data_IF_138347170257
#
_entry.id   IF_138347170257
#
_cell.length_a   1.000
_cell.length_b   1.000
_cell.length_c   1.000
_cell.angle_alpha   90.00
_cell.angle_beta   90.00
_cell.angle_gamma   90.00
#
_symmetry.space_group_name_H-M   'P 1'
#
loop_
_entity.id
_entity.type
_entity.pdbx_description
1 polymer ?
#
# COMPACT_ATOMS: atom_id res chain seq x y z
N UNK A 1 6.04 -22.23 13.94
CA UNK A 1 5.81 -21.42 13.09
C UNK A 1 5.18 -19.82 13.47
N UNK A 2 5.66 -19.04 13.34
CA UNK A 2 5.43 -17.97 13.68
C UNK A 2 4.24 -16.84 12.71
N UNK A 3 3.36 -16.29 13.42
CA UNK A 3 2.17 -15.66 13.17
C UNK A 3 2.67 -14.11 13.05
N UNK A 4 2.62 -13.02 11.90
CA UNK A 4 2.99 -11.87 12.15
C UNK A 4 1.86 -11.28 12.60
N UNK A 5 1.77 -10.57 13.68
CA UNK A 5 0.59 -9.68 14.30
C UNK A 5 0.78 -8.58 13.92
N UNK A 6 -0.51 -7.55 13.21
CA UNK A 6 -0.27 -6.32 13.04
C UNK A 6 0.21 -5.53 14.40
N UNK A 7 0.85 -4.83 13.65
CA UNK A 7 1.31 -3.43 15.40
C UNK A 7 0.71 -2.49 15.51
N UNK A 8 -0.19 -2.61 14.27
CA UNK A 8 -1.00 -1.30 13.81
C UNK A 8 -2.65 -1.23 13.66
N UNK A 9 -3.61 -0.34 13.70
CA UNK A 9 -5.14 -0.56 13.76
C UNK A 9 -4.90 -0.49 12.25
N UNK A 10 -5.92 -0.90 11.67
CA UNK A 10 -6.31 -0.67 10.37
C UNK A 10 -6.27 0.74 9.86
N UNK A 11 -6.67 1.38 10.58
CA UNK A 11 -6.74 2.78 10.43
C UNK A 11 -5.52 3.38 9.96
N UNK A 12 -4.35 3.00 10.76
CA UNK A 12 -2.88 3.27 10.90
C UNK A 12 -2.33 2.80 10.04
N UNK A 13 -2.72 1.79 9.91
CA UNK A 13 -2.11 1.16 8.14
C UNK A 13 -2.61 1.89 7.03
N UNK A 14 -3.74 1.95 7.25
CA UNK A 14 -4.21 3.06 5.64
C UNK A 14 -3.78 4.75 5.85
N UNK A 15 -3.54 4.80 6.88
CA UNK A 15 -3.35 6.21 6.95
C UNK A 15 -1.64 6.77 6.77
N UNK A 16 -0.58 5.47 7.21
CA UNK A 16 0.50 5.50 7.49
C UNK A 16 0.99 5.09 5.88
N UNK A 17 0.29 3.79 5.34
CA UNK A 17 0.55 3.59 3.97
C UNK A 17 0.39 4.57 2.75
N UNK A 18 -0.61 5.29 3.20
CA UNK A 18 -1.38 6.44 2.59
C UNK A 18 -0.50 7.41 2.09
N UNK A 19 -0.20 7.91 3.19
CA UNK A 19 1.04 9.05 3.31
C UNK A 19 2.26 8.85 2.80
N UNK A 20 2.84 7.63 2.96
CA UNK A 20 4.11 7.36 2.49
C UNK A 20 3.77 6.96 0.64
N UNK A 21 2.72 6.16 0.54
CA UNK A 21 2.48 6.45 -1.17
C UNK A 21 2.63 8.19 -1.60
N UNK A 22 1.96 8.81 -0.85
CA UNK A 22 1.60 10.38 -1.93
C UNK A 22 3.22 11.21 -1.66
N UNK A 23 4.05 11.01 -0.15
CA UNK A 23 4.67 11.96 -0.53
C UNK A 23 5.85 11.10 -0.70
N UNK A 24 6.49 9.96 -1.02
CA UNK A 24 7.72 9.05 -1.14
C UNK A 24 7.80 8.06 -2.69
N UNK A 25 6.52 7.47 -2.75
CA UNK A 25 6.11 6.43 -3.73
C UNK A 25 6.05 6.88 -5.18
N UNK A 26 4.74 7.56 -4.79
CA UNK A 26 3.19 8.01 -5.71
C UNK A 26 4.59 8.13 -7.30
N UNK A 27 5.37 9.61 -6.83
CA UNK A 27 5.97 9.49 -8.14
C UNK A 27 7.21 8.90 -8.54
N UNK A 28 7.12 8.15 -7.92
CA UNK A 28 8.21 6.97 -8.50
C UNK A 28 7.73 6.06 -9.53
N UNK A 29 6.78 5.82 -9.26
CA UNK A 29 6.49 4.66 -9.36
C UNK A 29 4.92 4.82 -10.54
N UNK A 30 4.67 6.12 -10.35
CA UNK A 30 2.93 6.30 -10.86
C UNK A 30 3.19 5.87 -12.41
N UNK A 31 3.84 7.06 -13.09
CA UNK A 31 4.36 6.82 -14.73
C UNK A 31 4.94 5.53 -15.21
N UNK A 32 3.84 4.48 -15.93
CA UNK A 32 4.30 3.17 -16.73
C UNK A 32 3.72 1.82 -15.76
N UNK A 33 2.86 2.45 -14.45
CA UNK A 33 2.56 1.32 -13.75
C UNK A 33 1.39 1.54 -13.58
N UNK A 34 0.30 1.83 -14.21
CA UNK A 34 -0.86 2.30 -13.85
C UNK A 34 -1.92 1.01 -13.81
N UNK A 35 -2.54 0.84 -12.62
CA UNK A 35 -3.03 -0.53 -12.57
C UNK A 35 -2.42 -1.56 -11.41
N UNK A 36 -1.55 -1.70 -11.31
CA UNK A 36 -0.56 -2.25 -10.38
C UNK A 36 -0.76 -2.08 -9.10
N UNK A 37 -0.55 -2.61 -8.36
CA UNK A 37 -0.29 -2.88 -6.82
C UNK A 37 1.22 -2.36 -6.59
N UNK A 38 1.38 -1.34 -5.60
CA UNK A 38 2.45 -1.39 -4.55
C UNK A 38 2.00 -1.70 -3.30
N UNK A 39 2.86 -3.31 -2.78
CA UNK A 39 3.13 -3.45 -1.10
C UNK A 39 4.08 -2.10 -0.24
N UNK A 40 3.72 -1.80 0.40
CA UNK A 40 4.50 -0.94 1.56
C UNK A 40 4.31 -1.55 2.68
N UNK A 41 6.02 -1.54 3.19
CA UNK A 41 5.82 -1.81 4.30
C UNK A 41 5.80 -0.50 5.44
N UNK A 42 5.11 -0.31 6.24
CA UNK A 42 4.85 1.43 6.92
C UNK A 42 5.35 1.75 7.87
N UNK A 43 6.43 0.53 8.49
CA UNK A 43 7.77 1.27 9.22
C UNK A 43 8.74 1.53 8.97
N UNK A 44 9.33 0.70 7.58
CA UNK A 44 10.51 1.43 6.84
C UNK A 44 10.39 2.27 5.49
N UNK A 45 9.25 2.01 4.71
CA UNK A 45 8.87 2.60 3.86
C UNK A 45 9.71 2.08 2.41
N UNK A 46 9.86 0.97 2.87
CA UNK A 46 10.26 -0.39 1.41
C UNK A 46 9.20 -0.59 0.83
N UNK A 47 9.28 -0.63 -0.15
CA UNK A 47 8.10 -1.12 -1.59
C UNK A 47 8.42 -1.98 -2.52
N UNK A 48 7.38 -2.88 -2.82
CA UNK A 48 7.47 -3.77 -4.36
C UNK A 48 6.30 -3.27 -4.76
N UNK A 49 6.26 -3.38 -6.41
CA UNK A 49 5.27 -3.26 -7.07
C UNK A 49 5.14 -4.35 -7.92
N UNK A 50 3.72 -4.95 -8.01
CA UNK A 50 3.87 -5.71 -8.59
C UNK A 50 2.22 -6.04 -9.57
N UNK A 51 2.16 -7.06 -10.35
CA UNK A 51 0.68 -7.02 -11.10
C UNK A 51 -0.90 -7.33 -10.35
N UNK A 52 -0.24 -8.19 -9.00
CA UNK A 52 -1.76 -8.06 -8.22
C UNK A 52 -0.77 -8.23 -6.76
N UNK A 53 -1.78 -8.25 -5.78
CA UNK A 53 -1.43 -7.86 -4.57
C UNK A 53 -0.94 -9.12 -3.86
N UNK A 54 -0.98 -10.35 -4.25
CA UNK A 54 -0.37 -11.60 -3.61
C UNK A 54 1.25 -11.38 -3.85
N UNK A 55 1.42 -11.25 -5.49
CA UNK A 55 2.69 -10.85 -5.71
C UNK A 55 3.99 -10.33 -5.58
N UNK A 56 3.45 -8.91 -5.01
CA UNK A 56 3.75 -7.86 -4.39
C UNK A 56 3.96 -8.21 -3.04
N UNK A 57 3.07 -8.63 -2.37
CA UNK A 57 3.20 -9.10 -0.82
C UNK A 57 4.56 -10.06 -0.90
N UNK A 58 4.21 -10.74 -1.75
CA UNK A 58 5.89 -12.11 -1.85
C UNK A 58 6.61 -11.54 -2.25
N UNK A 59 6.80 -10.61 -2.78
CA UNK A 59 8.14 -9.45 -3.21
C UNK A 59 8.79 -8.92 -1.69
N UNK A 60 7.63 -8.32 -1.06
CA UNK A 60 7.82 -7.86 0.05
C UNK A 60 8.46 -8.27 0.79
N UNK A 61 7.60 -9.08 1.69
CA UNK A 61 7.75 -10.28 2.60
C UNK A 61 9.71 -11.07 2.62
N UNK A 62 9.45 -11.34 0.84
CA UNK A 62 10.96 -12.06 0.61
C UNK A 62 12.00 -11.10 0.75
N UNK A 63 12.05 -9.63 0.97
CA UNK A 63 12.82 -9.12 1.74
C UNK A 63 13.19 -8.24 3.72
N UNK A 64 11.32 -8.30 3.44
CA UNK A 64 11.06 -8.09 4.58
C UNK A 64 10.30 -8.76 5.48
N UNK A 65 10.48 -10.15 6.03
CA UNK A 65 9.42 -10.96 6.40
C UNK A 65 9.23 -10.80 7.56
N UNK A 66 9.42 -9.59 8.29
CA UNK A 66 8.51 -8.87 9.25
C UNK A 66 7.40 -7.38 8.85
N UNK A 67 7.29 -7.64 7.37
CA UNK A 67 6.52 -6.59 7.39
C UNK A 67 5.27 -5.78 7.39
N UNK A 68 5.02 -4.74 7.93
CA UNK A 68 3.95 -4.36 8.30
C UNK A 68 3.26 -4.16 6.89
N UNK A 69 2.36 -4.49 6.15
CA UNK A 69 1.93 -4.40 4.74
C UNK A 69 1.13 -3.40 4.75
N UNK A 70 1.04 -2.40 3.49
CA UNK A 70 -0.08 -1.83 3.11
C UNK A 70 -0.40 -1.78 1.40
N UNK A 71 -1.49 -1.99 0.66
CA UNK A 71 -1.34 -1.92 -0.21
C UNK A 71 -2.12 -0.84 -0.83
N UNK A 72 -1.59 -0.15 -2.20
CA UNK A 72 -2.48 0.57 -3.01
C UNK A 72 -2.21 0.09 -4.49
N UNK A 73 -3.68 0.52 -5.40
CA UNK A 73 -3.32 0.61 -6.55
C UNK A 73 -2.76 1.80 -7.38
N UNK A 74 -1.88 1.51 -8.15
CA UNK A 74 -1.25 2.50 -8.63
C UNK A 74 -2.00 3.36 -9.35
N UNK A 75 -1.72 5.14 -9.34
CA UNK A 75 -3.08 5.22 -10.62
C UNK A 75 -4.67 5.67 -10.60
N UNK A 76 -5.09 4.66 -9.32
CA UNK A 76 -6.35 4.27 -9.22
C UNK A 76 -6.64 5.89 -8.14
N UNK A 77 -7.66 6.91 -8.34
CA UNK A 77 -8.50 7.92 -7.72
C UNK A 77 -8.34 7.40 -6.19
N UNK A 78 -8.41 7.79 -5.05
CA UNK A 78 -8.98 7.31 -3.99
C UNK A 78 -9.90 8.13 -3.91
N UNK A 79 -10.98 7.14 -3.39
CA UNK A 79 -12.21 8.05 -3.69
C UNK A 79 -13.11 7.97 -2.18
N UNK A 80 -12.50 8.00 -2.39
CA UNK A 80 -12.95 7.53 -1.46
C UNK A 80 -13.62 8.17 -0.67
N UNK A 81 -13.69 7.99 -0.83
CA UNK A 81 -14.29 8.38 -0.08
C UNK A 81 -14.90 8.69 0.50
N UNK A 82 -15.20 8.37 0.26
CA UNK A 82 -16.04 8.87 0.87
C UNK A 82 -16.13 8.80 0.92
N UNK A 83 -17.25 8.81 1.35
CA UNK A 83 -17.49 8.80 1.52
C UNK A 83 -18.26 9.29 0.74
N UNK A 84 -18.50 9.80 1.40
CA UNK A 84 -19.63 10.16 0.88
C UNK A 84 -19.61 10.94 0.60
N UNK A 85 -19.24 10.81 0.28
CA UNK A 85 -19.67 11.09 -0.45
C UNK A 85 -19.94 11.20 -1.06
N UNK A 86 -20.30 11.61 -0.78
CA UNK A 86 -20.83 11.56 -1.63
C UNK A 86 -20.77 11.51 -2.41
N UNK A 87 -21.33 11.58 -2.03
CA UNK A 87 -21.56 11.20 -3.21
C UNK A 87 -21.57 11.29 -3.81
N UNK A 88 -22.24 11.70 -3.40
CA UNK A 88 -22.80 11.14 -4.43
C UNK A 88 -21.92 11.48 -5.05
N UNK A 89 -22.64 11.59 -4.57
CA UNK A 89 -22.06 11.48 -5.20
C UNK A 89 -22.56 11.80 -5.43
#
# INVERSE_FOLDING_TARGET
>A
MTVRQPRYSKEEFARRGNEIYERQIRAQVETGNHGKIVAIDIETGAYEVAEDVLTASDRLLARSPDAQAWFVRIGARAVHRFGPHRLTE
#
